data_IF_023802709081
#
_entry.id   IF_023802709081
#
_cell.length_a   1.000
_cell.length_b   1.000
_cell.length_c   1.000
_cell.angle_alpha   90.00
_cell.angle_beta   90.00
_cell.angle_gamma   90.00
#
_symmetry.space_group_name_H-M   'P 1'
#
loop_
_entity.id
_entity.type
_entity.pdbx_description
1 polymer ?
#
# COMPACT_ATOMS: atom_id res chain seq x y z
N UNK A 1 -3.05 -8.63 20.61
CA UNK A 1 -2.85 -7.10 19.44
C UNK A 1 -1.91 -6.18 19.90
N UNK A 2 -1.88 -5.77 21.42
CA UNK A 2 -1.15 -5.07 22.22
C UNK A 2 0.18 -5.56 21.78
N UNK A 3 0.55 -6.93 22.22
CA UNK A 3 1.65 -7.66 22.08
C UNK A 3 2.74 -6.94 21.17
N UNK A 4 2.16 -7.34 19.68
CA UNK A 4 2.70 -7.15 18.39
C UNK A 4 2.56 -5.92 18.43
N UNK A 5 1.87 -4.75 18.17
CA UNK A 5 2.14 -3.25 18.35
C UNK A 5 3.47 -2.89 19.54
N UNK A 6 3.27 -3.05 20.14
CA UNK A 6 4.58 -2.78 21.53
C UNK A 6 5.75 -3.28 20.37
N UNK A 7 5.68 -4.76 20.52
CA UNK A 7 7.09 -5.28 19.71
C UNK A 7 7.74 -4.01 18.34
N UNK A 8 6.42 -3.82 17.46
CA UNK A 8 6.49 -3.29 16.22
C UNK A 8 7.34 -1.56 16.49
N UNK A 9 6.54 -1.47 17.70
CA UNK A 9 7.57 0.03 17.63
C UNK A 9 8.37 0.01 18.39
N UNK A 10 8.82 -0.51 19.43
CA UNK A 10 10.34 -0.88 20.31
C UNK A 10 11.26 -1.43 19.55
N UNK A 11 11.84 -1.60 18.28
CA UNK A 11 11.81 -2.29 17.66
C UNK A 11 12.77 -1.21 17.12
N UNK A 12 12.00 -0.22 16.41
CA UNK A 12 13.01 1.17 15.88
C UNK A 12 13.11 1.91 16.45
N UNK A 13 12.54 2.29 17.70
CA UNK A 13 12.63 3.07 18.91
C UNK A 13 14.45 2.52 19.91
N UNK A 14 14.73 1.24 19.60
CA UNK A 14 15.47 0.64 20.07
C UNK A 14 16.91 0.26 19.01
N UNK A 15 16.80 0.61 18.13
CA UNK A 15 17.69 1.03 16.80
C UNK A 15 18.21 2.76 17.04
N UNK A 16 16.87 3.37 17.04
CA UNK A 16 17.09 5.02 16.63
C UNK A 16 18.35 4.88 18.27
N UNK A 17 17.58 4.71 19.29
CA UNK A 17 18.62 4.63 20.69
C UNK A 17 19.78 4.27 20.70
N UNK A 18 19.63 3.12 20.15
CA UNK A 18 21.67 2.62 20.16
C UNK A 18 22.53 3.47 19.01
N UNK A 19 22.02 3.67 17.98
CA UNK A 19 22.83 4.38 17.24
C UNK A 19 22.88 5.39 17.36
N UNK A 20 22.25 5.98 18.24
CA UNK A 20 22.28 7.41 18.91
C UNK A 20 23.19 7.10 19.97
N UNK A 21 23.53 6.28 20.34
CA UNK A 21 24.49 5.83 22.15
C UNK A 21 25.77 5.70 21.49
N UNK A 22 25.73 4.96 20.32
CA UNK A 22 27.02 4.19 20.08
C UNK A 22 28.10 5.82 18.90
N UNK A 23 26.91 6.83 18.42
CA UNK A 23 27.43 7.75 18.12
C UNK A 23 28.00 8.80 19.18
N UNK A 24 27.23 9.09 20.40
CA UNK A 24 27.49 9.82 21.56
C UNK A 24 28.61 9.59 21.82
N UNK A 25 28.80 8.21 21.86
CA UNK A 25 29.91 7.64 22.92
C UNK A 25 31.22 6.92 22.25
N UNK A 26 31.20 6.81 20.83
CA UNK A 26 32.65 6.76 20.06
C UNK A 26 32.41 7.51 19.34
N UNK A 27 34.14 7.83 19.51
CA UNK A 27 34.56 8.63 18.68
C UNK A 27 34.61 8.08 17.34
N UNK A 28 34.34 8.97 16.52
CA UNK A 28 34.70 8.65 14.86
C UNK A 28 33.15 7.82 14.22
N UNK A 29 32.06 7.37 15.00
CA UNK A 29 30.84 6.77 14.61
C UNK A 29 29.56 7.70 13.96
N UNK A 30 30.12 8.81 14.26
CA UNK A 30 28.93 10.10 14.07
C UNK A 30 28.99 10.23 12.31
N UNK A 31 28.77 9.47 11.56
CA UNK A 31 28.94 9.39 10.57
C UNK A 31 27.34 9.45 9.73
N UNK A 32 27.78 9.39 8.24
CA UNK A 32 26.34 10.25 7.58
C UNK A 32 25.53 8.88 7.53
N UNK A 33 26.20 7.49 7.63
CA UNK A 33 25.71 5.89 7.44
C UNK A 33 24.97 5.82 8.86
N UNK A 34 25.05 6.39 9.87
CA UNK A 34 24.65 6.29 11.28
C UNK A 34 23.38 6.99 11.22
N UNK A 35 23.56 8.22 10.37
CA UNK A 35 22.77 9.28 10.93
C UNK A 35 21.61 8.50 10.15
N UNK A 36 22.05 8.11 8.77
CA UNK A 36 20.75 8.00 8.19
C UNK A 36 19.83 6.49 8.67
N UNK A 37 21.11 6.09 9.49
CA UNK A 37 19.92 4.91 10.03
C UNK A 37 19.19 5.00 10.82
N UNK A 38 19.24 6.35 11.53
CA UNK A 38 17.80 7.06 12.86
C UNK A 38 17.39 7.41 12.02
N UNK A 39 17.75 8.38 10.78
CA UNK A 39 16.29 8.74 9.59
C UNK A 39 15.36 7.63 9.73
N UNK A 40 16.03 6.34 8.88
CA UNK A 40 14.84 5.54 8.36
C UNK A 40 14.23 5.12 9.50
N UNK A 41 14.83 5.22 10.74
CA UNK A 41 13.98 3.91 11.52
C UNK A 41 12.83 5.05 11.92
N UNK A 42 13.01 5.87 11.85
CA UNK A 42 12.12 7.06 13.11
C UNK A 42 11.14 7.62 11.82
N UNK A 43 10.97 7.10 10.31
CA UNK A 43 10.62 7.55 9.30
C UNK A 43 9.43 6.34 9.13
N UNK A 44 10.07 4.87 9.77
CA UNK A 44 9.32 3.76 9.65
C UNK A 44 8.58 3.91 11.03
N UNK A 45 9.04 4.56 12.00
CA UNK A 45 8.17 4.29 13.38
C UNK A 45 6.71 5.17 13.05
N UNK A 46 7.22 6.30 12.32
CA UNK A 46 6.29 7.40 11.88
C UNK A 46 5.16 7.33 11.01
N UNK A 47 5.12 6.07 9.95
CA UNK A 47 4.34 5.59 9.25
C UNK A 47 3.55 4.73 10.14
N UNK A 48 4.27 3.52 10.96
CA UNK A 48 3.47 2.74 11.87
C UNK A 48 2.71 3.33 12.63
N UNK A 49 2.78 4.51 13.32
CA UNK A 49 2.15 5.25 14.00
C UNK A 49 1.08 5.58 13.38
N UNK A 50 1.01 6.39 11.91
CA UNK A 50 0.50 6.72 11.30
C UNK A 50 -0.56 5.87 10.66
N UNK A 51 -0.54 4.33 10.36
CA UNK A 51 -1.09 3.17 10.36
C UNK A 51 -2.00 2.90 10.79
N UNK A 52 -1.91 2.98 11.91
CA UNK A 52 -2.48 2.40 13.58
C UNK A 52 -3.69 3.75 13.68
N UNK A 53 -3.51 4.99 13.60
CA UNK A 53 -3.79 5.87 13.27
C UNK A 53 -5.26 5.71 13.05
N UNK A 54 -4.87 5.54 11.52
CA UNK A 54 -5.94 5.44 9.99
C UNK A 54 -6.48 3.94 10.53
N UNK A 55 -5.98 3.22 11.10
CA UNK A 55 -6.84 1.97 11.23
C UNK A 55 -8.01 2.20 12.16
N UNK A 56 -7.14 2.55 13.42
CA UNK A 56 -8.43 3.06 14.19
C UNK A 56 -9.15 4.46 14.29
N UNK A 57 -8.88 5.58 13.22
CA UNK A 57 -10.53 6.17 12.92
C UNK A 57 -11.38 5.38 11.84
N UNK A 58 -11.46 4.35 10.87
CA UNK A 58 -11.93 3.71 9.61
C UNK A 58 -12.38 2.45 10.68
N UNK A 59 -12.03 2.10 11.70
CA UNK A 59 -12.72 1.00 12.24
C UNK A 59 -14.15 1.63 13.87
N UNK A 60 -13.72 2.79 13.95
CA UNK A 60 -14.47 3.86 14.65
C UNK A 60 -15.88 4.52 13.54
N UNK A 61 -15.40 4.16 12.63
CA UNK A 61 -16.42 4.54 11.82
C UNK A 61 -16.62 6.58 12.17
N UNK A 62 -15.84 6.72 12.39
CA UNK A 62 -15.55 8.26 12.34
C UNK A 62 -15.41 8.98 11.56
N UNK A 63 -14.74 8.76 10.07
CA UNK A 63 -14.37 9.14 8.91
C UNK A 63 -15.68 9.09 7.82
N UNK A 64 -16.52 9.65 7.83
CA UNK A 64 -17.36 9.56 6.61
C UNK A 64 -16.51 9.41 5.36
N UNK A 65 -16.99 8.79 4.50
CA UNK A 65 -16.42 8.95 3.36
C UNK A 65 -16.67 9.93 2.20
N UNK A 66 -15.63 10.43 1.72
CA UNK A 66 -15.53 11.96 1.20
C UNK A 66 -15.80 11.64 -0.57
N UNK A 67 -16.76 10.57 -0.96
CA UNK A 67 -16.86 10.09 -2.31
C UNK A 67 -17.12 11.21 -3.17
N UNK A 68 -16.50 11.23 -4.27
CA UNK A 68 -16.35 12.46 -5.42
C UNK A 68 -16.20 11.34 -6.67
N UNK A 69 -17.06 11.94 -7.61
CA UNK A 69 -16.36 11.23 -9.17
C UNK A 69 -15.09 11.91 -9.75
N UNK A 70 -13.92 10.78 -9.66
CA UNK A 70 -12.95 10.96 -10.01
C UNK A 70 -12.26 9.94 -11.43
N UNK A 71 -11.40 10.36 -11.89
CA UNK A 71 -10.75 9.51 -13.17
C UNK A 71 -9.55 8.84 -12.20
N UNK A 72 -10.20 7.63 -12.16
CA UNK A 72 -9.06 6.13 -11.84
C UNK A 72 -7.73 5.84 -12.18
N UNK A 73 -8.05 6.16 -13.36
CA UNK A 73 -6.37 5.90 -14.19
C UNK A 73 -5.74 6.78 -13.93
N UNK A 74 -5.69 8.37 -14.24
CA UNK A 74 -5.17 9.27 -13.81
C UNK A 74 -4.60 9.37 -12.42
N UNK A 75 -5.48 9.29 -11.58
CA UNK A 75 -5.33 8.46 -9.79
C UNK A 75 -3.87 7.77 -9.88
N UNK A 76 -3.67 6.83 -10.37
CA UNK A 76 -2.90 5.69 -10.44
C UNK A 76 -1.85 6.56 -10.86
N UNK A 77 -2.22 6.77 -12.57
CA UNK A 77 -0.45 7.10 -12.79
C UNK A 77 0.00 7.74 -12.19
N UNK A 78 -0.39 9.45 -11.55
CA UNK A 78 0.28 10.04 -10.62
C UNK A 78 0.73 9.38 -9.00
N UNK A 79 0.11 8.67 -8.32
CA UNK A 79 0.75 7.29 -7.68
C UNK A 79 1.50 7.00 -7.96
N UNK A 80 1.84 6.45 -9.21
CA UNK A 80 3.02 5.76 -9.92
C UNK A 80 4.01 6.39 -10.28
N UNK A 81 4.15 7.67 -10.47
CA UNK A 81 4.63 8.73 -10.82
C UNK A 81 5.95 8.92 -9.25
N UNK A 82 4.79 8.78 -8.32
CA UNK A 82 6.44 9.26 -6.87
C UNK A 82 7.21 8.34 -6.76
N UNK A 83 7.04 6.92 -7.71
CA UNK A 83 7.95 5.95 -7.66
C UNK A 83 9.45 5.77 -8.54
N UNK A 84 8.98 6.58 -9.79
CA UNK A 84 10.44 6.88 -10.44
C UNK A 84 11.51 7.46 -10.12
N UNK A 85 11.53 7.84 -8.71
CA UNK A 85 12.66 7.63 -7.98
C UNK A 85 13.55 6.52 -7.56
N UNK A 86 12.85 5.28 -7.53
CA UNK A 86 13.59 3.87 -7.46
C UNK A 86 13.95 3.59 -8.98
N UNK A 87 15.17 4.00 -9.19
CA UNK A 87 15.60 3.92 -10.30
C UNK A 87 15.52 2.32 -10.60
N UNK A 88 15.95 0.84 -9.79
CA UNK A 88 16.30 -0.05 -9.93
C UNK A 88 14.45 -0.82 -9.91
N UNK A 89 13.42 -0.13 -10.33
CA UNK A 89 11.99 -0.70 -9.86
C UNK A 89 11.38 0.27 -11.44
N UNK A 90 10.57 -1.25 -11.97
CA UNK A 90 9.77 -1.40 -12.93
C UNK A 90 8.18 -1.29 -12.70
N UNK A 91 7.45 -0.34 -13.10
CA UNK A 91 6.23 -0.01 -12.96
C UNK A 91 5.47 -0.17 -13.91
N UNK A 92 5.24 -0.83 -14.97
CA UNK A 92 4.38 -0.69 -16.10
C UNK A 92 2.89 -1.09 -15.65
N UNK A 93 2.01 -0.19 -16.22
CA UNK A 93 0.75 0.14 -15.63
C UNK A 93 -0.14 -0.33 -17.24
N UNK A 94 -0.89 -1.41 -17.21
CA UNK A 94 -1.85 -1.97 -18.33
C UNK A 94 -3.24 -1.22 -18.32
N UNK A 95 -3.10 -1.09 -19.03
CA UNK A 95 -4.80 -0.25 -19.28
C UNK A 95 -5.35 -0.19 -20.61
N UNK A 96 -6.56 -0.18 -21.03
CA UNK A 96 -6.98 0.11 -22.32
C UNK A 96 -7.74 1.76 -22.14
N UNK A 97 -8.08 1.96 -21.59
CA UNK A 97 -9.49 3.31 -21.11
C UNK A 97 -9.47 3.92 -20.20
N UNK A 98 -9.22 5.22 -20.17
CA UNK A 98 -9.10 5.92 -18.59
C UNK A 98 -10.86 5.58 -17.94
N UNK A 99 -10.84 5.40 -16.94
CA UNK A 99 -12.26 5.15 -15.91
C UNK A 99 -12.47 6.09 -14.94
N UNK A 100 -13.36 5.72 -14.41
CA UNK A 100 -14.24 6.94 -13.61
C UNK A 100 -15.06 6.53 -12.49
N UNK A 101 -15.16 6.38 -11.35
CA UNK A 101 -15.42 5.78 -10.36
C UNK A 101 -16.02 7.11 -9.44
N UNK A 102 -17.03 6.87 -8.55
CA UNK A 102 -17.47 7.37 -7.50
C UNK A 102 -17.05 7.21 -6.50
N UNK A 103 -16.32 7.48 -5.65
CA UNK A 103 -15.40 6.90 -4.30
C UNK A 103 -14.38 7.74 -3.78
N UNK A 104 -13.55 7.61 -2.73
CA UNK A 104 -13.57 8.21 -1.89
C UNK A 104 -11.83 8.69 -2.78
N UNK A 105 -11.09 9.45 -3.27
CA UNK A 105 -10.11 9.67 -4.07
C UNK A 105 -8.83 9.23 -2.93
N UNK A 106 -8.75 9.79 -1.98
CA UNK A 106 -7.70 10.17 -0.78
C UNK A 106 -7.55 8.15 -0.46
N UNK A 107 -8.67 7.82 0.04
CA UNK A 107 -8.64 6.50 0.39
C UNK A 107 -8.43 5.23 -0.38
N UNK A 108 -8.26 5.54 -2.03
CA UNK A 108 -8.35 4.73 -2.58
C UNK A 108 -7.14 5.20 -3.15
N UNK A 109 -6.84 6.20 -3.28
CA UNK A 109 -5.45 6.23 -3.55
C UNK A 109 -4.33 5.40 -2.57
N UNK A 110 -4.81 5.63 -1.13
CA UNK A 110 -4.46 4.89 0.23
C UNK A 110 -3.95 3.28 -0.30
N UNK A 111 -5.08 2.85 -1.12
CA UNK A 111 -5.41 1.20 -1.15
C UNK A 111 -3.95 1.12 -1.97
N UNK A 112 -3.81 1.62 -3.83
CA UNK A 112 -3.17 1.77 -4.07
C UNK A 112 -1.79 1.98 -3.76
N UNK A 113 -1.45 2.52 -2.86
CA UNK A 113 -0.04 2.89 -2.21
C UNK A 113 0.18 1.44 -1.25
N UNK A 114 -0.57 1.01 -0.83
CA UNK A 114 -0.51 0.11 0.28
C UNK A 114 -0.09 -1.37 -0.39
N UNK A 115 -0.98 -1.47 -1.85
CA UNK A 115 -0.85 -2.73 -2.40
C UNK A 115 0.69 -2.96 -3.35
N UNK A 116 1.25 -1.23 -3.66
CA UNK A 116 2.10 -1.39 -4.13
C UNK A 116 3.75 -1.38 -3.20
N UNK A 117 3.28 -0.70 -2.15
CA UNK A 117 4.05 -0.54 -0.91
C UNK A 117 4.53 -2.22 -0.76
N UNK A 118 3.58 -2.89 -0.08
CA UNK A 118 3.94 -4.44 -0.45
C UNK A 118 4.58 -4.95 -1.64
N UNK A 119 4.07 -4.60 -2.76
CA UNK A 119 4.81 -5.86 -3.67
C UNK A 119 5.77 -5.16 -4.13
N UNK A 120 6.83 -3.58 -3.24
CA UNK A 120 7.76 -3.14 -3.16
C UNK A 120 8.55 -4.63 -2.16
N UNK A 121 8.00 -4.64 -1.66
CA UNK A 121 8.81 -5.39 -0.07
C UNK A 121 8.93 -6.53 -0.24
N UNK A 122 8.07 -7.10 -1.24
CA UNK A 122 8.04 -8.83 -1.61
C UNK A 122 8.74 -9.17 -3.08
N UNK A 123 8.83 -7.99 -3.75
CA UNK A 123 8.87 -8.54 -4.81
C UNK A 123 10.38 -9.19 -4.88
N UNK A 124 10.68 -9.70 -6.09
CA UNK A 124 11.75 -10.86 -6.41
C UNK A 124 12.63 -9.96 -7.25
N UNK A 125 13.77 -10.34 -7.91
CA UNK A 125 14.91 -10.09 -8.27
C UNK A 125 14.85 -9.09 -9.79
N UNK A 126 14.16 -8.92 -10.37
CA UNK A 126 13.88 -8.34 -11.43
C UNK A 126 12.87 -6.99 -11.26
N UNK A 127 12.44 -6.88 -9.67
CA UNK A 127 12.02 -5.50 -9.22
C UNK A 127 10.78 -5.07 -10.07
N UNK A 128 10.24 -5.93 -10.86
CA UNK A 128 8.92 -5.26 -11.63
C UNK A 128 7.44 -5.84 -10.88
N UNK A 129 6.64 -4.18 -11.01
CA UNK A 129 5.32 -4.69 -10.57
C UNK A 129 4.63 -3.85 -11.33
N UNK A 130 3.98 -4.68 -11.51
CA UNK A 130 2.96 -4.74 -12.85
C UNK A 130 1.63 -4.11 -12.25
N UNK A 131 1.25 -3.21 -12.59
CA UNK A 131 -0.14 -2.92 -12.31
C UNK A 131 -1.21 -2.82 -13.66
N UNK A 132 -2.36 -3.44 -13.49
CA UNK A 132 -3.43 -3.58 -14.51
C UNK A 132 -4.73 -3.01 -13.90
N UNK A 133 -5.47 -2.71 -15.16
CA UNK A 133 -6.93 -2.15 -14.76
C UNK A 133 -7.42 -2.69 -16.13
N UNK A 134 -8.44 -3.17 -15.48
CA UNK A 134 -9.31 -4.25 -16.45
C UNK A 134 -11.05 -4.36 -16.26
N UNK A 135 -11.80 -3.61 -17.29
CA UNK A 135 -13.24 -3.38 -16.70
C UNK A 135 -14.14 -5.35 -17.23
N UNK A 136 -14.65 -5.32 -16.05
CA UNK A 136 -15.63 -6.56 -16.11
C UNK A 136 -17.06 -6.32 -15.87
N UNK A 137 -17.96 -6.56 -16.35
CA UNK A 137 -19.59 -6.27 -16.11
C UNK A 137 -19.55 -5.44 -15.35
N UNK A 138 -19.54 -3.96 -15.67
CA UNK A 138 -19.54 -2.60 -14.77
C UNK A 138 -18.83 -2.21 -13.33
N UNK A 139 -17.61 -3.02 -13.14
CA UNK A 139 -16.50 -2.71 -12.47
C UNK A 139 -15.19 -2.47 -13.41
N UNK A 140 -14.54 -1.80 -12.66
CA UNK A 140 -13.25 -1.71 -12.87
C UNK A 140 -12.47 -3.00 -11.88
N UNK A 141 -11.54 -3.54 -12.55
CA UNK A 141 -10.96 -4.25 -11.45
C UNK A 141 -9.10 -3.66 -11.52
N UNK A 142 -8.56 -3.39 -10.56
CA UNK A 142 -7.28 -2.72 -10.57
C UNK A 142 -6.49 -4.19 -9.63
N UNK A 143 -5.30 -4.44 -10.07
CA UNK A 143 -4.77 -5.43 -9.74
C UNK A 143 -3.56 -4.89 -9.24
N UNK A 144 -2.10 -5.50 -9.08
CA UNK A 144 -1.09 -5.21 -8.87
C UNK A 144 -0.17 -6.38 -8.19
N UNK A 145 0.66 -7.23 -9.19
CA UNK A 145 1.65 -7.78 -9.46
C UNK A 145 2.92 -7.73 -9.27
N UNK A 146 3.71 -8.65 -8.04
CA UNK A 146 5.00 -8.71 -8.15
C UNK A 146 5.41 -10.05 -8.22
N UNK A 147 6.57 -10.53 -8.59
CA UNK A 147 7.81 -11.52 -8.84
C UNK A 147 8.43 -12.16 -7.65
N UNK A 148 7.76 -11.78 -6.62
CA UNK A 148 8.05 -12.19 -4.86
C UNK A 148 8.18 -13.75 -4.98
N UNK A 149 8.55 -13.96 -3.33
CA UNK A 149 8.20 -16.06 -3.31
C UNK A 149 7.23 -15.80 -3.35
N UNK A 150 5.99 -15.85 -3.26
CA UNK A 150 4.54 -15.41 -3.18
C UNK A 150 4.10 -16.17 -1.89
N UNK A 151 2.70 -16.87 -2.11
CA UNK A 151 2.17 -16.54 -0.30
C UNK A 151 1.43 -18.17 -0.42
N UNK A 152 1.97 -18.88 0.48
CA UNK A 152 1.46 -20.35 0.70
C UNK A 152 -0.30 -20.10 0.81
N UNK A 153 -0.72 -21.07 -0.06
CA UNK A 153 -2.52 -21.29 0.29
C UNK A 153 -3.36 -21.04 1.25
N UNK A 154 -2.49 -21.55 2.26
CA UNK A 154 -3.24 -21.69 3.50
C UNK A 154 -3.42 -20.65 4.25
N UNK A 155 -2.25 -19.79 3.48
CA UNK A 155 -2.10 -18.39 4.40
C UNK A 155 -2.96 -17.61 3.51
N UNK A 156 -3.32 -17.83 2.65
CA UNK A 156 -4.14 -16.52 1.73
C UNK A 156 -5.15 -15.78 2.35
N UNK A 157 -6.35 -16.88 3.31
CA UNK A 157 -7.30 -16.00 3.83
C UNK A 157 -7.12 -15.14 5.00
N UNK A 158 -5.51 -15.49 6.23
CA UNK A 158 -5.09 -14.46 7.32
C UNK A 158 -4.22 -13.45 6.67
N UNK A 159 -3.87 -12.99 5.40
CA UNK A 159 -3.30 -12.09 5.54
C UNK A 159 -3.68 -10.69 5.39
N UNK A 160 -5.11 -10.61 5.32
CA UNK A 160 -6.29 -9.67 5.13
C UNK A 160 -6.50 -8.95 6.71
N UNK A 161 -5.75 -9.83 7.65
CA UNK A 161 -5.89 -10.09 9.20
C UNK A 161 -4.80 -8.96 9.87
N UNK A 162 -4.88 -7.91 10.69
CA UNK A 162 -4.30 -7.24 11.39
C UNK A 162 -2.49 -8.17 11.97
N UNK A 163 -1.18 -7.13 12.21
CA UNK A 163 -0.19 -7.51 11.66
C UNK A 163 0.09 -8.99 12.14
N UNK A 164 -0.73 -9.91 10.89
CA UNK A 164 0.00 -11.10 9.72
C UNK A 164 0.76 -10.36 9.06
N UNK A 165 2.22 -11.75 9.66
CA UNK A 165 3.45 -11.57 8.54
C UNK A 165 3.41 -12.73 8.27
N UNK A 166 3.50 -13.67 7.12
CA UNK A 166 3.62 -15.01 6.70
C UNK A 166 4.67 -15.69 7.01
N UNK A 167 6.01 -14.74 7.23
CA UNK A 167 7.29 -15.57 8.10
C UNK A 167 8.05 -14.42 8.67
N UNK A 168 7.71 -14.82 9.83
CA UNK A 168 8.94 -13.69 11.40
C UNK A 168 10.12 -14.07 11.50
N UNK A 169 10.81 -15.13 10.48
CA UNK A 169 12.12 -15.08 10.41
C UNK A 169 12.60 -14.58 9.12
N UNK A 170 12.22 -13.92 8.11
CA UNK A 170 12.60 -13.41 7.07
C UNK A 170 12.92 -11.88 7.38
N UNK A 171 13.95 -11.17 6.85
CA UNK A 171 14.66 -10.05 7.07
C UNK A 171 13.59 -9.05 6.64
N UNK A 172 13.01 -9.43 5.15
CA UNK A 172 11.79 -8.55 4.70
C UNK A 172 11.12 -8.51 5.76
N UNK A 173 9.75 -9.74 6.14
CA UNK A 173 9.18 -9.41 7.29
C UNK A 173 9.14 -8.19 8.44
N UNK A 174 10.27 -7.86 8.25
CA UNK A 174 10.83 -6.69 9.35
C UNK A 174 10.42 -5.31 9.04
N UNK A 175 10.08 -5.03 7.68
CA UNK A 175 10.22 -3.91 7.11
C UNK A 175 8.56 -3.75 7.13
N UNK A 176 7.86 -4.33 6.78
CA UNK A 176 6.51 -4.06 6.98
C UNK A 176 5.88 -4.15 8.20
N UNK A 177 4.64 -3.01 8.40
CA UNK A 177 3.93 -2.74 9.58
C UNK A 177 3.07 -4.11 9.98
N UNK A 178 2.11 -5.08 8.60
CA UNK A 178 1.43 -5.72 9.02
C UNK A 178 -0.19 -5.28 9.15
N UNK A 179 -0.01 -3.73 9.03
CA UNK A 179 -1.26 -3.37 8.86
C UNK A 179 -1.45 -2.82 7.73
N UNK A 180 -0.99 -2.54 6.45
CA UNK A 180 -1.10 -2.18 5.04
C UNK A 180 -2.34 -2.88 4.00
N UNK A 181 -2.85 -4.52 4.27
CA UNK A 181 -3.45 -4.94 3.90
C UNK A 181 -4.90 -4.89 4.62
N UNK A 182 -4.60 -4.77 5.92
CA UNK A 182 -6.00 -4.42 7.14
C UNK A 182 -6.39 -3.25 6.78
N UNK A 183 -5.85 -1.71 6.11
CA UNK A 183 -6.35 -0.69 6.04
C UNK A 183 -6.90 -0.93 4.53
N UNK A 184 -5.95 -1.68 3.60
CA UNK A 184 -6.88 -2.02 2.35
C UNK A 184 -8.05 -2.83 2.13
N UNK A 185 -8.21 -3.44 3.17
CA UNK A 185 -9.59 -4.63 3.24
C UNK A 185 -10.88 -2.93 3.90
N UNK A 186 -10.67 -2.68 5.25
CA UNK A 186 -11.45 -1.74 5.26
C UNK A 186 -12.07 -0.88 4.56
N UNK A 187 -11.10 -0.01 3.93
CA UNK A 187 -11.19 0.66 3.05
C UNK A 187 -12.55 0.66 2.14
N UNK A 188 -12.09 -0.53 1.53
CA UNK A 188 -13.04 -1.57 0.06
C UNK A 188 -13.98 -1.90 0.57
N UNK A 189 -14.19 -2.22 1.86
CA UNK A 189 -15.52 -2.81 2.71
C UNK A 189 -16.38 -1.34 2.69
N UNK A 190 -15.96 0.30 3.17
CA UNK A 190 -16.26 1.03 3.30
C UNK A 190 -16.81 1.33 2.35
N UNK A 191 -16.26 1.19 0.53
CA UNK A 191 -16.45 1.43 -0.37
C UNK A 191 -17.95 0.43 -0.75
N UNK A 192 -18.24 -0.41 -0.53
CA UNK A 192 -18.93 -1.62 -0.81
C UNK A 192 -18.02 -2.53 -2.53
N UNK A 193 -16.81 -2.35 -1.86
CA UNK A 193 -15.54 -3.04 -3.34
C UNK A 193 -15.40 -4.35 -2.78
N UNK A 194 -15.06 -5.00 -4.03
CA UNK A 194 -14.23 -6.90 -3.39
C UNK A 194 -12.99 -6.28 -3.68
N UNK A 195 -12.00 -7.12 -2.69
CA UNK A 195 -10.71 -7.60 -3.15
C UNK A 195 -10.09 -8.62 -2.94
N UNK A 196 -8.74 -9.16 -3.55
CA UNK A 196 -8.42 -10.47 -3.38
C UNK A 196 -6.88 -10.34 -3.60
N UNK A 197 -6.96 -11.79 -3.89
CA UNK A 197 -5.13 -12.32 -3.61
C UNK A 197 -5.03 -13.59 -4.32
N UNK A 198 -4.06 -13.34 -5.60
CA UNK A 198 -3.59 -14.90 -6.14
C UNK A 198 -2.39 -15.23 -5.92
N UNK A 199 -1.87 -16.18 -5.47
CA UNK A 199 -0.18 -16.64 -5.15
C UNK A 199 -0.30 -17.72 -5.42
N UNK A 200 1.15 -18.01 -6.08
CA UNK A 200 1.74 -19.22 -6.33
C UNK A 200 3.22 -19.16 -5.39
N UNK A 201 3.59 -20.13 -4.65
CA UNK A 201 5.10 -20.12 -4.47
C UNK A 201 5.75 -20.40 -5.33
N UNK A 202 6.57 -19.17 -5.27
CA UNK A 202 7.88 -19.14 -5.90
C UNK A 202 7.82 -18.47 -7.42
N UNK A 203 6.57 -18.15 -7.25
CA UNK A 203 5.74 -16.91 -8.37
C UNK A 203 5.50 -15.70 -8.60
N UNK A 204 5.44 -15.28 -7.29
CA UNK A 204 4.66 -13.92 -6.60
C UNK A 204 3.32 -14.00 -6.55
N UNK A 205 2.91 -12.88 -6.29
CA UNK A 205 1.59 -12.65 -5.94
C UNK A 205 0.98 -11.71 -6.92
N UNK A 206 -0.34 -11.65 -7.06
CA UNK A 206 -1.40 -10.86 -7.33
C UNK A 206 -2.64 -10.29 -6.48
N UNK A 207 -2.59 -8.97 -6.12
CA UNK A 207 -3.48 -8.68 -5.60
C UNK A 207 -4.06 -7.68 -6.07
N UNK A 208 -5.42 -7.76 -5.95
CA UNK A 208 -6.29 -7.08 -6.41
C UNK A 208 -7.94 -6.60 -6.00
N UNK A 209 -8.33 -4.90 -6.36
CA UNK A 209 -9.62 -4.70 -5.73
C UNK A 209 -10.73 -4.34 -7.12
N UNK A 210 -11.88 -4.36 -6.81
CA UNK A 210 -12.84 -3.98 -7.81
C UNK A 210 -14.07 -2.64 -7.35
N UNK A 211 -14.20 -1.61 -8.14
CA UNK A 211 -15.37 -0.87 -8.17
C UNK A 211 -16.29 -0.77 -8.90
N UNK A 212 -17.19 -0.02 -9.06
CA UNK A 212 -17.97 -0.11 -9.85
C UNK A 212 -17.69 1.06 -10.64
N UNK A 213 -17.74 1.38 -11.88
CA UNK A 213 -17.20 2.07 -13.06
C UNK A 213 -18.50 3.14 -13.01
N UNK A 214 -18.69 4.04 -13.23
CA UNK A 214 -19.66 5.48 -13.06
C UNK A 214 -19.12 6.12 -14.72
N UNK A 215 -19.97 6.48 -15.21
CA UNK A 215 -19.91 7.23 -17.24
C UNK A 215 -20.01 8.60 -16.47
N UNK A 216 -18.61 8.59 -17.54
CA UNK A 216 -17.88 10.09 -17.87
C UNK A 216 -18.95 11.26 -17.87
N UNK A 217 -19.30 11.60 -17.01
CA UNK A 217 -20.64 12.75 -17.44
C UNK A 217 -20.14 13.66 -18.33
N UNK A 218 -21.29 13.68 -19.88
CA UNK A 218 -20.92 14.76 -20.86
C UNK A 218 -20.60 16.19 -20.18
N UNK A 219 -19.39 16.66 -19.66
CA UNK A 219 -19.36 18.23 -19.44
C UNK A 219 -19.43 18.87 -20.40
N UNK A 220 -20.61 19.31 -20.27
CA UNK A 220 -21.04 21.11 -20.93
C UNK A 220 -20.69 20.95 -22.63
N UNK A 221 -22.57 20.41 -22.54
CA UNK A 221 -22.44 21.33 -24.22
C UNK A 221 -23.43 22.41 -23.60
N UNK A 222 -22.99 23.71 -24.41
CA UNK A 222 -24.18 24.89 -23.62
C UNK A 222 -24.77 24.94 -23.69
N UNK A 223 -26.47 24.55 -23.33
CA UNK A 223 -27.51 24.72 -24.07
C UNK A 223 -27.50 25.68 -25.01
N UNK A 224 -28.06 25.74 -25.69
CA UNK A 224 -29.14 26.60 -26.96
C UNK A 224 -29.45 27.98 -26.55
N UNK A 225 -28.13 28.89 -26.27
CA UNK A 225 -29.17 30.48 -26.08
C UNK A 225 -29.98 30.60 -27.23
N UNK A 226 -31.44 30.76 -26.46
CA UNK A 226 -32.74 31.17 -27.05
C UNK A 226 -32.62 32.12 -26.62
#
# INVERSE_FOLDING_TARGET
LLANVSHDLRTPLTMIKGYSEVMRDLPGENTPENVQIIIDEAERLTNLVNDLLDLSKLEAGVLPLEKTRFNLTESIRGILHRYDKLADYHFPFLYREEVWVDADELKISQVVYNLVNNAITYSGKDKTITLRQELWQGKVRVSVTDTGEGIPQDKLKDIWERYYKVDKEHKRAQMGSGLGLAIVKNILDMHGGTYGVTSTLGQGSTFWFELPVVQQSPEGLPGPQG
#
